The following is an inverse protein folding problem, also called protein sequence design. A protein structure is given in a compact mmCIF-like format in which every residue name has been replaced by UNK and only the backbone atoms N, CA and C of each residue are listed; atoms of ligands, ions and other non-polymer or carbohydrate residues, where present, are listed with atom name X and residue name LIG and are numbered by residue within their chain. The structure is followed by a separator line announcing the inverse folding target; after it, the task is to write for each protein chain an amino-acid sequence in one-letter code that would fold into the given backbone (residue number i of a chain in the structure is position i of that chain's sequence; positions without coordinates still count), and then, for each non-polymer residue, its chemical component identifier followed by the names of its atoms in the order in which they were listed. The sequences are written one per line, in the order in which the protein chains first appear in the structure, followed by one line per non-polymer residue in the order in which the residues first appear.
data_IF_492179222841
#
_entry.id   IF_492179222841
#
_cell.length_a   1.000
_cell.length_b   1.000
_cell.length_c   1.000
_cell.angle_alpha   90.00
_cell.angle_beta   90.00
_cell.angle_gamma   90.00
#
_symmetry.space_group_name_H-M   'P 1'
#
loop_
_entity.id
_entity.type
_entity.pdbx_description
1 polymer ?
#
# COMPACT_ATOMS: atom_id res chain seq x y z
N UNK A 1 -8.94 23.86 -4.64
CA UNK A 1 -8.67 24.40 -3.40
C UNK A 1 -6.96 23.42 -3.30
N UNK A 2 -5.65 24.29 -3.13
CA UNK A 2 -4.75 23.85 -3.42
C UNK A 2 -4.06 22.87 -1.97
N UNK A 3 -3.15 22.13 -2.32
CA UNK A 3 -2.83 21.11 -1.18
C UNK A 3 -1.85 22.15 -0.24
N UNK A 4 -2.56 22.18 1.02
CA UNK A 4 -1.84 22.73 2.68
C UNK A 4 -0.78 22.61 2.83
N UNK A 5 0.24 21.41 2.44
CA UNK A 5 1.42 21.33 2.80
C UNK A 5 2.46 20.85 1.51
N UNK A 6 3.63 21.48 1.59
CA UNK A 6 4.42 21.06 0.35
C UNK A 6 5.07 19.85 0.20
N UNK A 7 5.75 19.02 -0.61
CA UNK A 7 6.20 17.59 -0.54
C UNK A 7 7.60 18.24 0.45
N UNK A 8 8.17 18.88 0.57
CA UNK A 8 8.82 19.81 1.73
C UNK A 8 8.67 19.49 3.04
N UNK A 9 7.76 19.73 3.26
CA UNK A 9 6.69 20.26 4.94
C UNK A 9 6.64 18.68 5.18
N UNK A 10 5.33 17.58 4.39
CA UNK A 10 6.01 16.58 4.16
C UNK A 10 7.11 15.68 4.83
N UNK A 11 8.27 15.91 3.84
CA UNK A 11 9.46 15.68 4.53
C UNK A 11 10.08 15.38 5.60
N UNK A 12 9.93 16.86 6.18
CA UNK A 12 10.30 17.20 7.42
C UNK A 12 9.96 16.83 8.90
N UNK A 13 8.00 16.77 8.21
CA UNK A 13 7.36 16.09 9.51
C UNK A 13 7.77 14.15 9.55
N UNK A 14 8.31 14.15 8.52
CA UNK A 14 8.59 12.49 8.31
C UNK A 14 9.64 12.62 9.48
N UNK A 15 10.91 13.07 9.26
CA UNK A 15 12.30 13.43 9.68
C UNK A 15 11.64 13.39 11.27
N UNK A 16 11.29 14.45 11.59
CA UNK A 16 10.68 15.03 12.87
C UNK A 16 10.12 14.36 14.10
N UNK A 17 9.41 12.98 13.02
CA UNK A 17 8.46 12.13 13.97
C UNK A 17 9.42 10.97 14.06
N UNK A 18 10.48 10.24 13.18
CA UNK A 18 11.54 9.77 13.83
C UNK A 18 12.38 9.97 14.79
N UNK A 19 12.66 11.16 15.28
CA UNK A 19 13.15 11.86 16.37
C UNK A 19 12.47 12.09 18.28
N UNK A 20 11.19 12.69 17.54
CA UNK A 20 10.18 12.77 18.33
C UNK A 20 8.77 12.44 17.98
N UNK A 21 8.44 10.76 18.60
CA UNK A 21 7.17 10.37 18.02
C UNK A 21 5.95 10.82 18.35
N UNK A 22 6.22 11.67 19.05
CA UNK A 22 4.62 12.57 19.50
C UNK A 22 4.47 13.61 19.39
N UNK A 23 5.40 14.61 18.38
CA UNK A 23 5.59 15.54 18.02
C UNK A 23 4.40 16.05 17.38
N UNK A 24 3.59 16.61 17.85
CA UNK A 24 1.78 17.18 17.63
C UNK A 24 1.84 17.90 16.21
N UNK A 25 2.61 18.37 15.86
CA UNK A 25 2.59 19.32 14.49
C UNK A 25 2.93 18.76 13.31
N UNK A 26 4.18 17.60 13.75
CA UNK A 26 4.17 16.09 12.66
C UNK A 26 3.22 15.62 12.17
N UNK A 27 2.60 14.99 13.85
CA UNK A 27 1.20 14.26 13.76
C UNK A 27 -0.31 14.74 12.47
N UNK A 28 0.00 15.75 13.01
CA UNK A 28 -1.08 16.47 11.95
C UNK A 28 -0.95 16.66 10.18
N UNK A 29 0.59 16.76 10.46
CA UNK A 29 1.28 16.96 8.62
C UNK A 29 0.70 15.40 8.26
N UNK A 30 1.02 14.21 8.85
CA UNK A 30 1.28 13.23 8.45
C UNK A 30 -0.13 12.87 8.39
N UNK A 31 -1.05 13.03 9.64
CA UNK A 31 -2.24 12.38 9.35
C UNK A 31 -3.09 13.19 8.13
N UNK A 32 -2.74 14.41 7.62
CA UNK A 32 -3.25 15.72 6.33
C UNK A 32 -2.77 14.34 5.24
N UNK A 33 -1.14 14.17 5.40
CA UNK A 33 -0.87 13.34 4.22
C UNK A 33 -1.35 12.74 3.53
N UNK A 34 -1.48 11.41 5.17
CA UNK A 34 -2.34 10.17 5.17
C UNK A 34 -3.72 10.46 4.24
N UNK A 35 -4.63 11.44 4.90
CA UNK A 35 -5.66 12.07 4.79
C UNK A 35 -5.69 12.02 3.03
N UNK A 36 -4.73 12.83 2.54
CA UNK A 36 -4.68 13.07 0.99
C UNK A 36 -4.75 11.66 0.31
N UNK A 37 -4.16 10.24 0.80
CA UNK A 37 -4.64 9.57 -0.49
C UNK A 37 -5.92 8.73 -0.38
N UNK A 38 -6.80 9.16 -0.01
CA UNK A 38 -8.34 8.58 -0.01
C UNK A 38 -8.80 8.50 -1.16
N UNK A 39 -9.18 9.71 -1.77
CA UNK A 39 -9.65 9.87 -3.01
C UNK A 39 -9.11 8.96 -3.92
N UNK A 40 -7.86 9.26 -3.73
CA UNK A 40 -7.21 8.45 -4.67
C UNK A 40 -6.81 6.91 -4.32
N UNK A 41 -6.88 6.32 -3.70
CA UNK A 41 -7.75 4.86 -3.30
C UNK A 41 -8.45 4.60 -3.84
N UNK A 42 -9.79 5.24 -2.83
CA UNK A 42 -11.18 5.11 -3.68
C UNK A 42 -11.11 4.60 -5.56
N UNK A 43 -10.55 5.56 -6.16
CA UNK A 43 -10.61 5.49 -7.86
C UNK A 43 -9.62 4.07 -7.77
N UNK A 44 -8.42 3.96 -7.75
CA UNK A 44 -7.83 2.98 -7.47
C UNK A 44 -8.15 1.46 -7.51
N UNK A 45 -9.50 1.55 -5.95
CA UNK A 45 -9.92 0.60 -5.75
C UNK A 45 -11.34 0.13 -6.54
N UNK A 46 -12.43 1.39 -7.18
CA UNK A 46 -13.22 1.07 -8.37
C UNK A 46 -12.49 0.21 -9.38
N UNK A 47 -11.88 0.63 -10.14
CA UNK A 47 -10.99 0.71 -10.90
C UNK A 47 -10.62 -1.51 -10.98
N UNK A 48 -9.79 -1.35 -9.82
CA UNK A 48 -9.71 -2.66 -9.96
C UNK A 48 -11.03 -3.51 -9.49
N UNK A 49 -12.13 -3.27 -9.04
CA UNK A 49 -13.32 -3.73 -8.33
C UNK A 49 -14.29 -4.52 -9.71
N UNK A 50 -13.87 -3.16 -10.44
CA UNK A 50 -15.32 -3.58 -11.79
C UNK A 50 -14.20 -5.09 -12.79
N UNK A 51 -13.38 -5.31 -12.98
CA UNK A 51 -12.01 -5.54 -13.84
C UNK A 51 -12.25 -7.02 -12.78
N UNK A 52 -11.85 -7.16 -11.62
CA UNK A 52 -11.79 -8.34 -10.81
C UNK A 52 -13.67 -8.72 -10.68
N UNK A 53 -14.19 -8.47 -10.52
CA UNK A 53 -15.70 -8.77 -10.73
C UNK A 53 -16.44 -9.47 -11.79
N UNK A 54 -15.79 -8.78 -13.08
CA UNK A 54 -15.84 -10.04 -14.65
C UNK A 54 -14.86 -10.95 -14.31
N UNK A 55 -13.92 -11.38 -13.83
CA UNK A 55 -13.19 -12.26 -13.43
C UNK A 55 -13.27 -13.70 -12.32
N UNK A 56 -13.63 -13.24 -11.35
CA UNK A 56 -13.79 -14.09 -9.99
C UNK A 56 -14.83 -13.38 -8.90
N UNK A 57 -16.63 -13.14 -9.26
CA UNK A 57 -17.71 -13.49 -7.98
C UNK A 57 -17.48 -13.46 -6.71
N UNK A 58 -15.94 -14.66 -6.39
CA UNK A 58 -16.50 -14.51 -4.96
C UNK A 58 -14.94 -14.29 -4.65
N UNK A 59 -14.54 -13.41 -4.99
CA UNK A 59 -13.23 -12.44 -4.84
C UNK A 59 -13.29 -11.61 -3.73
N UNK A 60 -12.47 -11.57 -2.98
CA UNK A 60 -12.86 -10.34 -1.69
C UNK A 60 -11.82 -8.99 -2.28
N UNK A 61 -12.43 -7.49 -1.69
CA UNK A 61 -11.59 -7.00 -1.84
C UNK A 61 -11.35 -5.67 -0.53
N UNK A 62 -10.59 -5.57 -0.65
CA UNK A 62 -10.11 -4.47 0.80
C UNK A 62 -9.57 -3.29 0.23
N UNK A 63 -9.95 -2.16 0.92
CA UNK A 63 -9.24 -0.76 0.67
C UNK A 63 -8.32 -0.75 2.27
N UNK A 64 -6.99 -0.27 2.34
CA UNK A 64 -6.47 -0.12 3.62
C UNK A 64 -5.86 1.32 3.47
N UNK A 65 -5.59 1.92 4.53
CA UNK A 65 -4.72 2.77 4.72
C UNK A 65 -3.83 3.12 5.85
N UNK A 66 -2.78 2.96 5.74
CA UNK A 66 -1.68 2.73 6.82
C UNK A 66 -2.19 3.57 7.78
N UNK A 67 -1.35 3.01 9.17
CA UNK A 67 -1.89 3.50 10.33
C UNK A 67 -0.47 4.35 10.37
N UNK A 68 -0.69 5.44 11.13
CA UNK A 68 0.38 6.30 11.80
C UNK A 68 1.60 5.99 12.13
N UNK A 69 1.13 5.04 13.41
CA UNK A 69 2.55 4.47 14.09
C UNK A 69 3.14 3.28 13.04
N UNK A 70 2.41 3.02 12.31
CA UNK A 70 3.11 2.05 10.94
C UNK A 70 4.08 2.71 10.31
N UNK A 71 3.31 4.14 9.87
CA UNK A 71 4.03 4.73 9.17
C UNK A 71 5.43 6.15 9.74
N UNK A 72 5.50 6.02 11.04
CA UNK A 72 6.58 6.48 11.79
C UNK A 72 7.35 5.04 11.98
N UNK A 73 6.89 3.87 12.12
CA UNK A 73 8.01 2.72 12.38
C UNK A 73 8.98 2.25 11.28
N UNK A 74 7.94 2.46 10.00
CA UNK A 74 8.96 2.32 8.91
C UNK A 74 10.14 3.15 8.39
N UNK A 75 9.37 4.39 8.77
CA UNK A 75 10.39 5.55 8.50
C UNK A 75 11.79 5.35 9.53
N UNK A 76 11.63 4.96 10.94
CA UNK A 76 12.64 4.42 11.88
C UNK A 76 13.45 3.78 11.37
N UNK A 77 12.79 2.30 10.88
CA UNK A 77 13.58 0.95 10.12
C UNK A 77 14.43 1.65 8.87
N UNK A 78 14.01 2.19 8.61
CA UNK A 78 14.27 2.60 7.12
C UNK A 78 15.80 3.78 7.52
N UNK A 79 15.46 4.69 8.40
CA UNK A 79 16.73 5.48 8.62
C UNK A 79 17.66 4.41 9.29
N UNK A 80 17.63 3.94 10.07
CA UNK A 80 18.33 2.53 11.27
C UNK A 80 19.13 1.38 10.22
N UNK A 81 18.46 1.13 8.92
CA UNK A 81 18.93 0.73 7.86
C UNK A 81 19.99 1.01 6.98
N UNK A 82 19.66 2.39 7.29
CA UNK A 82 20.83 3.42 6.47
C UNK A 82 20.41 3.83 5.29
N UNK A 83 19.14 3.74 5.22
CA UNK A 83 17.96 4.35 4.11
C UNK A 83 17.33 5.69 4.08
N UNK A 84 17.61 6.25 3.11
CA UNK A 84 16.47 7.91 3.46
C UNK A 84 15.39 8.23 3.15
N UNK A 85 14.29 7.08 3.37
CA UNK A 85 13.33 6.98 2.87
C UNK A 85 12.87 8.16 3.81
N UNK A 86 11.62 8.96 2.23
CA UNK A 86 11.31 10.15 3.26
C UNK A 86 9.20 10.19 2.85
N UNK A 87 8.75 10.35 3.94
CA UNK A 87 7.41 10.22 3.88
C UNK A 87 6.66 10.69 2.49
N UNK A 88 7.36 11.83 1.90
CA UNK A 88 6.44 12.03 0.89
C UNK A 88 6.87 11.11 -0.60
N UNK A 89 7.53 10.59 -0.07
CA UNK A 89 8.19 8.65 -1.11
C UNK A 89 7.43 7.82 -0.72
N UNK A 90 6.84 7.80 0.44
CA UNK A 90 6.69 5.95 1.20
C UNK A 90 5.27 5.74 -0.20
N UNK A 91 5.36 4.11 -0.68
CA UNK A 91 4.66 4.26 -1.71
C UNK A 91 3.11 3.49 -0.96
N UNK A 92 3.50 2.79 0.32
CA UNK A 92 2.62 1.80 0.89
C UNK A 92 2.11 3.19 1.90
N UNK A 93 1.28 3.78 1.45
CA UNK A 93 -0.04 4.76 2.29
C UNK A 93 -0.90 4.29 2.04
N UNK A 94 -1.49 4.06 0.75
CA UNK A 94 -2.69 3.81 0.57
C UNK A 94 -2.76 2.74 -0.55
N UNK A 95 -3.17 1.16 -0.14
CA UNK A 95 -3.73 -0.20 -0.93
C UNK A 95 -4.79 -0.93 -0.89
N UNK A 96 -4.65 -0.96 -2.04
CA UNK A 96 -6.44 -2.09 -2.46
C UNK A 96 -5.56 -3.78 -2.21
N UNK A 97 -6.41 -4.34 -1.53
CA UNK A 97 -6.26 -5.77 -1.78
C UNK A 97 -7.36 -6.67 -2.26
N UNK A 98 -6.65 -7.37 -3.16
CA UNK A 98 -7.74 -8.49 -4.07
C UNK A 98 -7.19 -9.91 -3.87
N UNK A 99 -8.66 -10.94 -3.20
CA UNK A 99 -7.73 -12.32 -2.72
C UNK A 99 -8.91 -13.00 -3.82
N UNK A 100 -8.06 -13.81 -4.78
CA UNK A 100 -8.66 -14.57 -5.68
C UNK A 100 -9.06 -16.29 -5.07
N UNK A 101 -10.09 -16.66 -5.82
CA UNK A 101 -10.27 -17.85 -5.39
C UNK A 101 -9.30 -18.95 -5.78
N UNK A 102 -8.30 -18.98 -6.82
CA UNK A 102 -7.94 -19.43 -6.98
C UNK A 102 -6.35 -18.95 -8.22
N UNK A 103 -5.38 -19.85 -8.21
CA UNK A 103 -4.40 -19.34 -8.98
C UNK A 103 -4.04 -18.68 -10.27
N UNK A 104 -5.52 -19.92 -11.16
CA UNK A 104 -6.05 -19.43 -12.37
C UNK A 104 -6.57 -17.84 -12.68
N UNK A 105 -7.69 -17.72 -11.67
CA UNK A 105 -7.97 -16.52 -11.70
C UNK A 105 -7.36 -15.18 -11.25
N UNK A 106 -5.80 -15.99 -10.41
CA UNK A 106 -5.06 -14.77 -10.37
C UNK A 106 -3.77 -14.57 -11.42
N UNK A 107 -3.71 -15.24 -12.01
CA UNK A 107 -3.14 -15.12 -13.44
C UNK A 107 -3.53 -14.35 -14.67
N UNK A 108 -5.26 -14.73 -14.60
CA UNK A 108 -5.70 -14.10 -15.59
C UNK A 108 -6.33 -12.55 -14.88
N UNK A 109 -6.08 -12.02 -13.82
CA UNK A 109 -6.13 -11.01 -13.24
C UNK A 109 -5.05 -9.66 -13.52
N UNK A 110 -4.02 -10.52 -13.47
CA UNK A 110 -2.50 -10.00 -14.05
C UNK A 110 -2.62 -9.59 -15.08
N UNK A 111 -2.72 -10.60 -15.94
CA UNK A 111 -2.28 -10.41 -17.59
C UNK A 111 -3.26 -9.09 -17.95
N UNK A 112 -4.45 -9.03 -17.40
CA UNK A 112 -5.50 -8.26 -17.58
C UNK A 112 -4.53 -6.46 -17.11
N UNK A 113 -4.37 -6.57 -15.86
CA UNK A 113 -3.67 -5.59 -15.40
C UNK A 113 -2.72 -4.89 -16.15
N UNK A 114 -1.51 -5.95 -16.34
CA UNK A 114 -0.27 -5.78 -17.22
C UNK A 114 -0.52 -4.74 -18.18
N UNK A 115 -1.47 -4.98 -19.25
CA UNK A 115 -1.94 -4.84 -20.15
C UNK A 115 -3.05 -3.05 -20.11
N UNK A 116 -3.43 -2.68 -18.78
CA UNK A 116 -4.60 -1.74 -18.53
C UNK A 116 -3.11 -0.52 -17.79
N UNK A 117 -3.27 0.57 -18.31
CA UNK A 117 -1.73 1.65 -17.82
C UNK A 117 -1.75 1.72 -16.67
N UNK A 118 -3.14 1.79 -16.31
CA UNK A 118 -2.94 2.33 -14.67
C UNK A 118 -2.12 2.07 -13.09
N UNK A 119 -1.80 0.48 -13.48
CA UNK A 119 -1.04 -0.29 -12.52
C UNK A 119 0.03 -1.15 -13.09
N UNK A 120 1.38 -0.97 -12.60
CA UNK A 120 2.15 -1.74 -13.03
C UNK A 120 3.13 -2.92 -11.65
N UNK A 121 3.93 -3.86 -12.36
CA UNK A 121 4.26 -4.98 -11.73
C UNK A 121 5.40 -4.57 -10.81
N UNK A 122 5.48 -4.24 -9.70
CA UNK A 122 6.92 -3.95 -8.69
C UNK A 122 7.33 -5.16 -8.40
N UNK A 123 6.29 -6.18 -7.40
CA UNK A 123 7.26 -6.87 -6.80
C UNK A 123 6.20 -8.58 -7.37
N UNK A 124 6.77 -9.69 -7.26
CA UNK A 124 6.35 -10.50 -7.92
C UNK A 124 7.23 -11.75 -6.96
N UNK A 125 6.13 -12.16 -5.64
CA UNK A 125 6.47 -13.19 -4.26
C UNK A 125 5.36 -14.13 -4.84
N UNK A 126 5.45 -14.63 -6.11
CA UNK A 126 4.55 -16.01 -6.53
C UNK A 126 5.90 -17.24 -6.34
N UNK A 127 6.75 -17.16 -7.41
CA UNK A 127 7.82 -17.92 -7.19
C UNK A 127 9.20 -17.09 -7.98
N UNK A 128 9.86 -17.50 -6.91
CA UNK A 128 10.36 -17.65 -6.02
C UNK A 128 9.05 -16.35 -5.00
N UNK A 129 8.64 -17.09 -3.91
CA UNK A 129 8.21 -16.37 -2.47
C UNK A 129 9.38 -15.29 -1.63
N UNK A 130 8.85 -14.50 -1.28
CA UNK A 130 9.78 -14.05 -0.08
C UNK A 130 10.14 -14.83 0.53
N UNK A 131 11.49 -13.99 1.25
CA UNK A 131 12.43 -15.26 1.80
C UNK A 131 11.56 -15.79 3.39
N UNK A 132 10.70 -15.10 3.78
CA UNK A 132 10.02 -15.60 4.97
C UNK A 132 8.58 -16.37 4.85
N UNK A 133 8.79 -17.04 3.26
CA UNK A 133 7.65 -17.50 2.89
C UNK A 133 6.34 -17.09 2.17
N UNK A 134 6.07 -15.63 2.36
CA UNK A 134 4.91 -14.83 1.78
C UNK A 134 5.01 -14.56 0.36
N UNK A 135 3.72 -14.14 0.02
CA UNK A 135 3.43 -15.21 -1.74
C UNK A 135 2.03 -13.80 -1.52
N UNK A 136 2.31 -12.88 -2.69
CA UNK A 136 1.50 -12.34 -3.37
C UNK A 136 2.13 -11.23 -5.05
N UNK A 137 1.51 -10.87 -5.73
CA UNK A 137 2.11 -9.95 -6.47
C UNK A 137 1.77 -8.39 -6.22
N UNK A 138 2.53 -7.66 -6.18
CA UNK A 138 2.70 -5.91 -5.89
C UNK A 138 2.53 -5.49 -6.92
N UNK A 139 1.89 -4.49 -6.96
CA UNK A 139 1.47 -3.59 -8.10
C UNK A 139 1.55 -2.18 -7.47
N UNK A 140 2.28 -1.44 -8.03
CA UNK A 140 1.87 0.04 -8.20
C UNK A 140 1.18 0.90 -8.91
N UNK A 141 0.16 1.74 -8.88
CA UNK A 141 -0.51 2.45 -9.37
C UNK A 141 -0.58 4.26 -9.12
N UNK A 142 -0.44 5.00 -9.78
CA UNK A 142 -0.74 6.65 -9.79
C UNK A 142 -2.21 7.01 -9.71
N UNK A 143 -2.38 7.29 -9.06
CA UNK A 143 -4.27 8.43 -9.08
C UNK A 143 -4.31 9.50 -8.21
N UNK A 144 -5.01 10.39 -9.20
CA UNK A 144 -5.31 11.91 -8.75
C UNK A 144 -5.69 12.03 -7.59
N UNK A 145 -5.77 12.86 -6.55
CA UNK A 145 -6.51 13.12 -5.28
C UNK A 145 -7.29 14.19 -5.73
N UNK A 146 -8.33 14.52 -4.34
CA UNK A 146 -8.89 15.72 -4.79
C UNK A 146 -7.82 16.76 -4.74
N UNK A 147 -7.39 17.00 -4.77
CA UNK A 147 -6.02 18.45 -5.17
C UNK A 147 -5.60 18.19 -5.99
N UNK A 148 -5.90 17.42 -6.85
CA UNK A 148 -5.25 16.81 -8.66
C UNK A 148 -3.89 16.80 -8.53
N UNK A 149 -3.45 16.23 -7.77
CA UNK A 149 -2.23 15.75 -7.35
C UNK A 149 -1.70 14.25 -6.95
N UNK A 150 -0.89 13.74 -8.06
CA UNK A 150 -0.42 12.30 -7.98
C UNK A 150 -0.54 11.59 -6.60
N UNK A 151 -1.04 10.70 -6.05
CA UNK A 151 -1.10 9.39 -4.85
C UNK A 151 -0.41 7.97 -5.41
N UNK A 152 0.60 7.10 -4.91
CA UNK A 152 0.81 6.11 -5.05
C UNK A 152 -0.07 5.12 -4.31
N UNK A 153 -1.01 3.99 -5.23
CA UNK A 153 -1.73 3.20 -4.61
C UNK A 153 -0.73 2.10 -4.63
N UNK A 154 -0.61 1.30 -3.81
CA UNK A 154 0.18 -0.08 -3.86
C UNK A 154 -1.44 -1.05 -3.98
N UNK A 155 -1.48 -2.05 -5.15
CA UNK A 155 -2.39 -3.16 -4.94
C UNK A 155 -1.62 -4.68 -4.71
N UNK A 156 -2.31 -5.28 -3.74
CA UNK A 156 -1.75 -6.69 -3.52
C UNK A 156 -2.81 -7.68 -3.45
N UNK A 157 -2.38 -8.29 -4.83
CA UNK A 157 -2.90 -9.64 -5.54
C UNK A 157 -2.29 -10.70 -4.80
N UNK A 158 -3.33 -11.59 -3.88
CA UNK A 158 -3.15 -13.14 -3.68
C UNK A 158 -4.25 -13.98 -3.98
N UNK A 159 -4.36 -15.39 -3.44
CA UNK A 159 -4.85 -16.16 -3.20
C UNK A 159 -6.07 -16.38 -2.11
N UNK A 160 -6.99 -16.97 -1.88
CA UNK A 160 -7.07 -17.34 -0.65
C UNK A 160 -6.37 -18.23 0.28
N UNK A 161 -5.59 -19.37 -0.16
CA UNK A 161 -4.46 -20.01 0.20
C UNK A 161 -3.09 -18.89 0.43
N UNK A 162 -3.08 -18.39 -0.10
CA UNK A 162 -1.62 -17.35 0.06
C UNK A 162 -2.23 -16.20 1.30
N UNK A 163 -3.61 -15.85 1.36
CA UNK A 163 -4.19 -15.17 2.05
C UNK A 163 -3.99 -15.54 3.46
N UNK A 164 -4.64 -16.95 3.78
CA UNK A 164 -4.58 -17.55 4.79
C UNK A 164 -3.80 -18.20 5.68
N UNK A 165 -2.28 -18.67 5.08
CA UNK A 165 -1.13 -18.63 5.08
C UNK A 165 -0.20 -17.16 5.94
N UNK A 166 -0.49 -15.84 5.29
CA UNK A 166 -0.22 -15.00 5.32
C UNK A 166 -0.56 -14.09 6.93
N UNK A 167 -1.74 -14.45 6.80
CA UNK A 167 -2.14 -13.69 7.92
C UNK A 167 -2.19 -14.93 9.31
N UNK A 168 -2.02 -15.88 9.04
CA UNK A 168 -1.42 -16.89 10.38
C UNK A 168 0.15 -16.42 10.81
N UNK A 169 0.91 -16.39 9.82
CA UNK A 169 2.49 -16.20 9.42
C UNK A 169 2.66 -14.57 10.31
N UNK A 170 1.59 -13.83 10.08
CA UNK A 170 1.10 -12.21 11.00
C UNK A 170 1.23 -12.45 11.72
N UNK A 171 0.13 -13.17 12.47
CA UNK A 171 -0.27 -13.54 13.93
C UNK A 171 0.68 -13.86 15.06
N UNK A 172 1.53 -14.96 14.76
CA UNK A 172 2.50 -15.62 14.72
C UNK A 172 3.61 -14.58 15.13
N UNK A 173 4.31 -13.78 14.01
CA UNK A 173 4.98 -12.92 14.68
C UNK A 173 4.82 -11.93 15.33
N UNK A 174 3.78 -11.65 16.03
CA UNK A 174 3.36 -10.78 16.74
C UNK A 174 3.40 -11.39 18.59
N UNK A 175 3.09 -12.38 18.00
CA UNK A 175 3.25 -12.92 19.37
C UNK A 175 4.57 -13.34 19.92
N UNK A 176 5.83 -13.18 19.01
CA UNK A 176 6.86 -13.56 19.68
C UNK A 176 7.77 -12.36 19.66
N UNK A 177 7.03 -11.11 19.74
CA UNK A 177 7.85 -9.65 19.65
C UNK A 177 7.26 -9.24 21.30
#
# INVERSE_FOLDING_TARGET
MSSNYSKKDIARAGKKLVEEKEHSKSLDILSYWRASHTVALNKAFESIEEITKNIDKSAVLAKRLKENASIIHKLDISRNAGNRMLLHRMQDIGGCRVILSNMKKLNELVYIIEKDANFKIRDNYINPPRSDGYRSIHFIGKFINEHGEDRIIELQVRTKDQHAWSTTAEKERKIVK
#
